data_IF_748980392643
#
_entry.id   IF_748980392643
#
_cell.length_a   1.000
_cell.length_b   1.000
_cell.length_c   1.000
_cell.angle_alpha   90.00
_cell.angle_beta   90.00
_cell.angle_gamma   90.00
#
_symmetry.space_group_name_H-M   'P 1'
#
loop_
_entity.id
_entity.type
_entity.pdbx_description
1 polymer ?
#
# COMPACT_ATOMS: atom_id res chain seq x y z
N UNK A 1 3.01 7.04 -16.87
CA UNK A 1 3.42 6.18 -16.02
C UNK A 1 4.89 5.82 -16.71
N UNK A 2 6.43 6.04 -16.58
CA UNK A 2 7.12 5.23 -17.20
C UNK A 2 7.06 4.14 -17.38
N UNK A 3 7.20 2.91 -18.33
CA UNK A 3 7.76 1.44 -18.66
C UNK A 3 8.46 1.35 -17.62
N UNK A 4 9.47 1.70 -17.02
CA UNK A 4 10.80 1.39 -16.20
C UNK A 4 10.27 1.62 -14.87
N UNK A 5 9.59 2.82 -14.45
CA UNK A 5 8.87 2.86 -13.37
C UNK A 5 8.71 1.83 -12.32
N UNK A 6 8.98 1.95 -10.96
CA UNK A 6 8.58 0.77 -9.97
C UNK A 6 6.70 0.70 -9.71
N UNK A 7 6.24 0.17 -9.27
CA UNK A 7 4.99 0.25 -8.62
C UNK A 7 4.87 0.45 -7.35
N UNK A 8 4.90 1.81 -6.62
CA UNK A 8 4.29 1.86 -5.42
C UNK A 8 2.68 1.74 -4.99
N UNK A 9 2.45 0.84 -3.91
CA UNK A 9 1.44 0.32 -2.93
C UNK A 9 1.55 0.71 -1.46
N UNK A 10 0.58 1.29 -1.25
CA UNK A 10 0.21 2.18 0.24
C UNK A 10 -0.84 1.26 0.52
N UNK A 11 -0.53 -0.16 1.63
CA UNK A 11 -1.77 -1.03 2.40
C UNK A 11 -1.78 -0.56 3.65
N UNK A 12 -3.85 -0.68 3.93
CA UNK A 12 -3.07 -0.91 5.31
C UNK A 12 -3.98 -2.25 5.93
N UNK A 13 -3.37 -3.25 6.39
CA UNK A 13 -4.03 -4.78 7.49
C UNK A 13 -5.15 -4.43 8.37
N UNK A 14 -6.22 -4.62 8.09
CA UNK A 14 -7.19 -4.76 9.58
C UNK A 14 -6.56 -5.47 10.57
N UNK A 15 -5.77 -6.51 10.99
CA UNK A 15 -5.36 -7.17 11.66
C UNK A 15 -3.44 -7.17 11.99
N UNK A 16 -2.85 -7.38 12.47
CA UNK A 16 -1.72 -7.27 12.93
C UNK A 16 -0.96 -8.63 11.99
N UNK A 17 -0.47 -8.30 10.43
CA UNK A 17 0.17 -9.27 10.06
C UNK A 17 1.87 -9.78 10.15
N UNK A 18 2.39 -10.85 10.17
CA UNK A 18 3.10 -11.30 9.95
C UNK A 18 4.24 -10.37 8.90
N UNK A 19 5.58 -10.22 9.15
CA UNK A 19 6.37 -9.74 8.38
C UNK A 19 6.62 -10.68 6.94
N UNK A 20 6.16 -12.59 7.34
CA UNK A 20 6.39 -13.12 6.09
C UNK A 20 5.12 -13.04 5.30
N UNK A 21 3.91 -12.74 5.79
CA UNK A 21 2.47 -12.20 4.63
C UNK A 21 3.21 -11.41 3.97
N UNK A 22 3.48 -9.93 4.41
CA UNK A 22 4.28 -8.67 3.53
C UNK A 22 5.33 -9.27 3.13
N UNK A 23 6.37 -9.66 2.46
CA UNK A 23 7.47 -10.19 1.72
C UNK A 23 7.10 -11.52 0.83
N UNK A 24 5.70 -12.17 1.43
CA UNK A 24 4.79 -13.14 -0.16
C UNK A 24 4.09 -12.13 -0.84
N UNK A 25 3.53 -11.13 -0.27
CA UNK A 25 2.64 -10.77 -0.91
C UNK A 25 3.27 -9.92 -1.92
N UNK A 26 4.34 -9.29 -1.27
CA UNK A 26 5.16 -8.31 -2.58
C UNK A 26 5.82 -9.47 -3.43
N UNK A 27 6.36 -10.47 -3.05
CA UNK A 27 6.73 -11.43 -4.28
C UNK A 27 5.70 -11.50 -5.58
N UNK A 28 4.48 -11.97 -4.90
CA UNK A 28 3.13 -12.32 -5.65
C UNK A 28 3.49 -11.16 -6.45
N UNK A 29 3.33 -10.08 -6.32
CA UNK A 29 2.83 -8.55 -7.01
C UNK A 29 3.57 -8.61 -8.13
N UNK A 30 4.97 -8.98 -7.32
CA UNK A 30 6.57 -8.49 -8.77
C UNK A 30 6.40 -9.31 -9.50
N UNK A 31 5.76 -10.86 -8.98
CA UNK A 31 5.50 -11.75 -10.28
C UNK A 31 4.54 -11.81 -11.00
N UNK A 32 3.85 -11.49 -10.59
CA UNK A 32 2.16 -11.37 -11.87
C UNK A 32 2.62 -9.64 -12.81
N UNK A 33 2.88 -8.95 -11.82
CA UNK A 33 3.27 -7.48 -12.90
C UNK A 33 4.35 -7.41 -13.67
N UNK A 34 5.48 -8.13 -13.55
CA UNK A 34 6.72 -8.31 -14.11
C UNK A 34 7.23 -6.89 -13.91
N UNK A 35 7.17 -6.53 -12.91
CA UNK A 35 8.05 -5.35 -12.45
C UNK A 35 7.94 -5.21 -10.48
N UNK A 36 9.22 -4.50 -9.93
CA UNK A 36 9.21 -4.02 -9.42
C UNK A 36 8.19 -3.47 -8.11
N UNK A 37 8.11 -4.05 -7.47
CA UNK A 37 7.09 -3.20 -6.13
C UNK A 37 7.69 -2.73 -4.59
N UNK A 38 7.24 -1.61 -4.74
CA UNK A 38 7.31 -1.33 -3.31
C UNK A 38 6.29 -1.22 -2.70
N UNK A 39 6.35 -2.17 -1.29
CA UNK A 39 4.98 -2.33 -0.31
C UNK A 39 5.01 -1.28 0.93
N UNK A 40 4.17 -0.14 1.28
CA UNK A 40 4.44 0.19 2.51
C UNK A 40 2.82 0.34 3.19
N UNK A 41 3.14 0.31 4.29
CA UNK A 41 1.92 0.37 5.05
C UNK A 41 1.76 1.82 5.66
N UNK A 42 0.19 2.04 5.96
CA UNK A 42 -0.03 3.54 6.38
C UNK A 42 0.34 3.48 7.44
N UNK A 43 0.38 2.52 8.81
CA UNK A 43 1.12 2.62 9.93
C UNK A 43 2.96 3.16 9.70
N UNK A 44 3.33 2.50 8.77
CA UNK A 44 4.69 3.19 8.54
C UNK A 44 4.82 4.14 7.86
N UNK A 45 3.75 4.92 7.11
CA UNK A 45 3.75 6.38 6.71
C UNK A 45 3.76 7.46 7.31
N UNK A 46 3.50 6.94 9.18
CA UNK A 46 2.60 8.30 10.36
C UNK A 46 3.94 8.43 10.67
N UNK A 47 5.57 7.55 10.42
CA UNK A 47 6.73 8.14 11.02
C UNK A 47 7.68 9.22 9.61
N UNK A 48 6.78 9.28 8.56
CA UNK A 48 7.79 9.98 7.67
C UNK A 48 7.05 11.46 7.43
N UNK A 49 8.34 11.84 6.86
CA UNK A 49 8.09 13.75 7.02
C UNK A 49 7.71 14.07 5.64
N UNK A 50 7.35 12.41 4.68
CA UNK A 50 6.60 12.77 3.64
C UNK A 50 5.39 12.30 3.50
N UNK A 51 4.46 12.15 4.63
CA UNK A 51 3.53 11.74 4.32
C UNK A 51 2.22 12.21 3.89
N UNK A 52 1.95 13.67 4.37
CA UNK A 52 1.06 14.38 3.21
C UNK A 52 1.25 14.28 1.51
N UNK A 53 2.29 14.71 1.60
CA UNK A 53 3.05 14.65 -0.09
C UNK A 53 2.37 13.24 -0.71
N UNK A 54 2.94 12.42 0.11
CA UNK A 54 2.28 11.18 -0.95
C UNK A 54 0.80 10.60 -0.58
N UNK A 55 0.20 11.67 0.65
CA UNK A 55 -1.86 10.74 0.44
C UNK A 55 -2.10 11.59 -0.85
N UNK A 56 -1.68 13.03 -0.78
CA UNK A 56 -2.09 13.71 -1.67
C UNK A 56 -2.16 12.81 -3.17
N UNK A 57 -0.75 12.19 -3.73
CA UNK A 57 -0.89 11.68 -4.65
C UNK A 57 -1.28 10.69 -4.74
N UNK A 58 -1.71 9.72 -4.06
CA UNK A 58 -2.54 8.23 -3.69
C UNK A 58 -3.59 7.95 -4.48
N UNK A 59 -3.68 7.27 -5.04
CA UNK A 59 -5.03 6.85 -5.32
C UNK A 59 -5.33 5.03 -4.63
N UNK A 60 -7.06 5.76 -4.28
CA UNK A 60 -7.65 4.41 -4.09
C UNK A 60 -7.80 3.39 -4.97
N UNK A 61 -7.37 2.22 -4.69
CA UNK A 61 -7.95 0.80 -5.78
C UNK A 61 -8.54 0.09 -5.76
N UNK A 62 -8.81 -0.14 -4.08
CA UNK A 62 -9.16 -1.02 -3.53
C UNK A 62 -9.84 -0.60 -1.79
N UNK A 63 -10.78 -0.81 -1.51
CA UNK A 63 -11.32 -0.40 -0.01
C UNK A 63 -12.19 -1.58 0.50
N UNK A 64 -11.43 -2.42 1.74
CA UNK A 64 -12.49 -3.06 2.13
C UNK A 64 -13.37 -2.40 3.23
N UNK A 65 -14.72 -2.10 2.79
CA UNK A 65 -15.48 -1.45 3.84
C UNK A 65 -15.85 -2.52 4.58
N UNK A 66 -15.52 -1.92 6.01
CA UNK A 66 -15.97 -2.81 7.06
C UNK A 66 -17.02 -2.21 7.43
N UNK A 67 -17.87 -2.58 7.25
CA UNK A 67 -19.54 -2.97 8.12
C UNK A 67 -18.51 -1.83 9.58
N UNK A 68 -19.31 -0.58 9.99
CA UNK A 68 -18.90 0.28 10.91
C UNK A 68 -17.27 1.24 10.98
N UNK A 69 -17.76 2.43 10.71
CA UNK A 69 -16.75 3.53 10.34
C UNK A 69 -16.13 3.75 9.33
N UNK A 70 -16.97 4.18 8.41
CA UNK A 70 -16.33 5.05 7.16
C UNK A 70 -15.58 6.42 7.99
N UNK A 71 -14.75 6.75 7.17
CA UNK A 71 -14.30 7.95 7.37
C UNK A 71 -15.15 8.94 7.13
N UNK A 72 -15.23 10.63 7.49
CA UNK A 72 -16.40 11.29 6.93
C UNK A 72 -15.65 11.94 6.12
N UNK A 73 -16.79 11.87 4.51
CA UNK A 73 -16.33 12.59 3.18
C UNK A 73 -16.30 14.43 3.75
#
# INVERSE_FOLDING_TARGET
MRADSDIDFLLEFSQPESGLVFVELKRRLEHKLKRKVDLITYNSLQYSKYKDDILKEAKVIDEKTTAGTGLPV
#
